data_IF_814670644282
#
_entry.id   IF_814670644282
#
_cell.length_a   1.000
_cell.length_b   1.000
_cell.length_c   1.000
_cell.angle_alpha   90.00
_cell.angle_beta   90.00
_cell.angle_gamma   90.00
#
_symmetry.space_group_name_H-M   'P 1'
#
loop_
_entity.id
_entity.type
_entity.pdbx_description
1 polymer ?
#
# COMPACT_ATOMS: atom_id res chain seq x y z
N UNK A 1 9.12 37.72 -48.06
CA UNK A 1 8.39 36.83 -48.17
C UNK A 1 8.66 35.02 -47.11
N UNK A 2 8.31 35.63 -45.59
CA UNK A 2 8.97 34.52 -44.58
C UNK A 2 7.90 34.15 -44.24
N UNK A 3 7.66 32.95 -43.98
CA UNK A 3 6.27 31.62 -43.67
C UNK A 3 6.93 31.52 -42.65
N UNK A 4 6.33 31.97 -40.90
CA UNK A 4 6.13 32.02 -39.76
C UNK A 4 5.52 30.27 -39.60
N UNK A 5 6.32 29.28 -39.54
CA UNK A 5 5.30 28.19 -38.90
C UNK A 5 5.89 28.01 -37.51
N UNK A 6 4.47 28.01 -36.38
CA UNK A 6 4.35 27.85 -35.46
C UNK A 6 4.31 26.30 -34.99
N UNK A 7 5.19 25.56 -34.21
CA UNK A 7 4.72 24.56 -33.74
C UNK A 7 3.68 24.33 -32.84
N UNK A 8 3.34 23.40 -33.62
CA UNK A 8 1.90 22.52 -32.71
C UNK A 8 2.09 21.62 -31.73
N UNK A 9 1.59 22.13 -30.81
CA UNK A 9 1.67 21.65 -29.07
C UNK A 9 1.24 20.19 -28.98
N UNK A 10 2.29 19.42 -28.67
CA UNK A 10 1.37 17.86 -28.78
C UNK A 10 0.04 17.43 -27.88
N UNK A 11 -1.13 17.25 -28.60
CA UNK A 11 -2.45 16.25 -28.30
C UNK A 11 -1.98 15.62 -27.55
N UNK A 12 -2.51 15.98 -26.39
CA UNK A 12 -3.17 14.84 -25.24
C UNK A 12 -3.76 13.78 -25.32
N UNK A 13 -3.71 12.76 -25.44
CA UNK A 13 -3.91 11.17 -25.67
C UNK A 13 -4.85 11.23 -24.57
N UNK A 14 -6.13 10.48 -24.64
CA UNK A 14 -7.53 10.63 -23.99
C UNK A 14 -6.82 9.97 -22.33
N UNK A 15 -6.96 10.53 -21.38
CA UNK A 15 -6.84 9.67 -20.34
C UNK A 15 -7.64 8.66 -20.24
N UNK A 16 -6.74 7.11 -19.53
CA UNK A 16 -7.44 5.94 -19.49
C UNK A 16 -7.99 6.20 -18.37
N UNK A 17 -9.80 6.44 -18.17
CA UNK A 17 -10.45 6.33 -17.26
C UNK A 17 -10.49 4.70 -16.75
N UNK A 18 -9.15 3.85 -16.40
CA UNK A 18 -9.41 2.87 -15.63
C UNK A 18 -10.78 3.02 -14.63
N UNK A 19 -11.69 2.87 -15.12
CA UNK A 19 -12.95 2.46 -14.04
C UNK A 19 -12.62 1.37 -13.18
N UNK A 20 -11.96 1.29 -12.06
CA UNK A 20 -11.81 0.61 -11.06
C UNK A 20 -12.70 -0.74 -10.48
N UNK A 21 -13.17 -1.71 -11.16
CA UNK A 21 -14.62 -2.34 -10.98
C UNK A 21 -14.45 -2.88 -9.34
N UNK A 22 -14.47 -2.44 -8.00
CA UNK A 22 -14.41 -3.10 -7.27
C UNK A 22 -15.68 -2.41 -6.65
N UNK A 23 -16.33 -3.77 -6.69
CA UNK A 23 -18.08 -3.85 -5.98
C UNK A 23 -17.39 -4.78 -5.31
N UNK A 24 -17.46 -4.27 -4.00
CA UNK A 24 -17.15 -5.07 -3.43
C UNK A 24 -19.03 -6.43 -2.88
N UNK A 25 -18.77 -7.38 -2.37
CA UNK A 25 -19.24 -8.21 -2.16
C UNK A 25 -20.88 -7.86 -1.43
N UNK A 26 -21.43 -7.48 -1.91
CA UNK A 26 -22.92 -6.30 -0.63
C UNK A 26 -22.80 -7.44 -0.21
N UNK A 27 -22.95 -8.47 0.08
CA UNK A 27 -23.38 -9.09 1.30
C UNK A 27 -22.24 -9.07 2.87
N UNK A 28 -20.73 -8.84 2.41
CA UNK A 28 -19.77 -8.90 3.21
C UNK A 28 -19.73 -7.60 3.89
N UNK A 29 -19.99 -6.41 2.89
CA UNK A 29 -20.55 -5.10 3.83
C UNK A 29 -21.20 -5.17 5.02
N UNK A 30 -21.96 -5.77 4.32
CA UNK A 30 -23.48 -5.96 5.62
C UNK A 30 -23.28 -6.46 6.80
N UNK A 31 -22.30 -7.62 6.55
CA UNK A 31 -21.84 -8.56 8.07
C UNK A 31 -21.22 -7.25 8.91
N UNK A 32 -19.75 -7.20 8.34
CA UNK A 32 -19.26 -5.60 8.85
C UNK A 32 -19.76 -4.62 9.65
N UNK A 33 -20.74 -3.91 8.79
CA UNK A 33 -21.49 -3.08 9.47
C UNK A 33 -22.48 -3.50 10.53
N UNK A 34 -22.96 -4.60 10.57
CA UNK A 34 -23.85 -5.02 11.30
C UNK A 34 -23.08 -5.72 12.66
N UNK A 35 -22.00 -5.60 12.89
CA UNK A 35 -20.36 -5.88 13.97
C UNK A 35 -20.47 -4.81 14.22
N UNK A 36 -19.90 -3.68 13.47
CA UNK A 36 -19.83 -2.25 13.72
C UNK A 36 -20.60 -1.66 14.68
N UNK A 37 -22.04 -1.78 14.10
CA UNK A 37 -23.43 -1.34 14.98
C UNK A 37 -23.15 -1.93 16.17
N UNK A 38 -23.31 -3.20 16.60
CA UNK A 38 -23.01 -3.89 17.70
C UNK A 38 -22.02 -3.57 18.76
N UNK A 39 -20.89 -3.17 18.19
CA UNK A 39 -19.53 -2.52 18.80
C UNK A 39 -19.71 -1.28 19.75
N UNK A 40 -20.93 -0.41 18.16
CA UNK A 40 -20.63 0.95 19.10
C UNK A 40 -21.75 1.23 19.92
N UNK A 41 -23.37 0.02 19.54
CA UNK A 41 -23.86 -0.08 20.75
C UNK A 41 -23.35 -0.43 22.34
N UNK A 42 -22.82 -1.53 22.50
CA UNK A 42 -22.05 -1.89 23.56
C UNK A 42 -21.32 -0.62 24.31
N UNK A 43 -20.25 -0.10 23.61
CA UNK A 43 -19.75 0.85 24.05
C UNK A 43 -20.23 2.47 24.18
N UNK A 44 -21.79 2.26 24.00
CA UNK A 44 -21.99 3.69 24.18
C UNK A 44 -22.98 3.19 25.53
N UNK A 45 -23.22 1.84 25.40
CA UNK A 45 -24.01 1.71 27.13
C UNK A 45 -22.84 1.50 28.19
N UNK A 46 -21.43 0.66 28.09
CA UNK A 46 -20.22 1.20 28.50
C UNK A 46 -20.39 2.84 29.27
N UNK A 47 -20.09 3.74 28.14
CA UNK A 47 -19.68 4.79 28.05
C UNK A 47 -20.52 5.92 29.19
N UNK A 48 -22.23 5.21 29.23
CA UNK A 48 -23.01 5.92 30.09
C UNK A 48 -22.39 5.76 31.58
N UNK A 49 -21.98 4.48 31.49
CA UNK A 49 -21.52 4.09 33.39
C UNK A 49 -20.17 4.64 33.75
N UNK A 50 -18.91 4.86 32.63
CA UNK A 50 -17.78 5.10 32.83
C UNK A 50 -17.56 5.89 34.13
N UNK A 51 -18.32 7.22 34.23
CA UNK A 51 -17.74 7.70 35.43
C UNK A 51 -18.11 7.79 36.79
N UNK A 52 -19.09 6.80 37.43
CA UNK A 52 -19.15 5.72 38.05
C UNK A 52 -18.36 4.56 38.65
N UNK A 53 -18.10 3.82 37.03
CA UNK A 53 -17.26 2.72 37.51
C UNK A 53 -15.95 3.00 36.39
N UNK A 54 -14.94 3.28 36.82
CA UNK A 54 -13.72 3.56 35.95
C UNK A 54 -12.74 2.60 36.00
N UNK A 55 -12.88 0.93 36.42
CA UNK A 55 -13.04 0.05 36.00
C UNK A 55 -13.47 -0.90 34.72
N UNK A 56 -14.45 0.33 34.02
CA UNK A 56 -14.94 -0.21 32.65
C UNK A 56 -14.11 0.67 31.39
N UNK A 57 -12.81 1.54 31.63
CA UNK A 57 -12.17 2.53 31.01
C UNK A 57 -11.42 1.39 29.71
N UNK A 58 -10.76 0.24 30.18
CA UNK A 58 -10.31 -0.73 29.45
C UNK A 58 -10.61 -1.26 28.47
N UNK A 59 -12.15 -1.87 28.89
CA UNK A 59 -13.05 -2.24 28.17
C UNK A 59 -13.48 -1.44 27.06
N UNK A 60 -13.72 0.00 27.50
CA UNK A 60 -14.15 0.91 26.70
C UNK A 60 -13.04 1.07 25.02
N UNK A 61 -12.25 1.16 25.71
CA UNK A 61 -10.39 1.54 24.91
C UNK A 61 -9.94 0.40 24.11
N UNK A 62 -10.66 -0.78 24.32
CA UNK A 62 -10.53 -2.39 23.99
C UNK A 62 -11.66 -1.97 22.38
N UNK A 63 -12.83 -1.68 22.91
CA UNK A 63 -14.22 -1.92 22.30
C UNK A 63 -13.68 -0.76 20.77
N UNK A 64 -13.14 0.44 21.40
CA UNK A 64 -12.89 1.48 20.22
C UNK A 64 -11.63 1.42 19.27
N UNK A 65 -10.28 0.22 20.26
CA UNK A 65 -9.68 -0.30 18.97
C UNK A 65 -10.04 -1.14 17.77
N UNK A 66 -11.38 -2.18 18.49
CA UNK A 66 -11.62 -3.17 17.52
C UNK A 66 -12.34 -2.14 16.55
N UNK A 67 -13.26 -1.56 17.05
CA UNK A 67 -14.44 -0.43 16.06
C UNK A 67 -13.28 0.47 14.88
N UNK A 68 -12.50 1.16 15.14
CA UNK A 68 -11.32 1.55 14.52
C UNK A 68 -10.88 0.75 13.26
N UNK A 69 -10.31 -0.97 13.83
CA UNK A 69 -9.64 -1.61 13.04
C UNK A 69 -10.29 -1.72 12.27
N UNK A 70 -11.69 -1.87 12.17
CA UNK A 70 -12.44 -2.36 11.59
C UNK A 70 -13.25 -1.28 10.56
N UNK A 71 -13.17 -0.19 10.43
CA UNK A 71 -13.86 0.85 9.82
C UNK A 71 -12.68 1.62 9.20
N UNK A 72 -11.46 1.46 9.71
CA UNK A 72 -10.11 2.51 8.77
C UNK A 72 -10.33 1.57 7.21
N UNK A 73 -9.42 1.89 6.51
CA UNK A 73 -9.08 1.79 5.15
C UNK A 73 -7.65 0.12 5.89
N UNK A 74 -7.59 -0.78 4.73
CA UNK A 74 -6.43 -1.44 5.05
C UNK A 74 -5.35 -0.70 5.28
N UNK A 75 -4.22 -1.17 5.72
CA UNK A 75 -3.04 -0.75 5.26
C UNK A 75 -2.00 -1.29 4.58
N UNK A 76 -1.49 -0.76 3.94
CA UNK A 76 -0.39 -1.66 2.71
C UNK A 76 1.11 -0.87 2.70
N UNK A 77 1.97 -1.60 3.44
CA UNK A 77 3.47 -1.58 3.40
C UNK A 77 4.08 -1.45 2.51
N UNK A 78 4.79 -0.12 1.58
CA UNK A 78 5.56 -0.62 0.27
C UNK A 78 7.11 -0.65 0.77
N UNK A 79 8.16 -1.76 0.73
CA UNK A 79 9.15 -1.95 1.23
C UNK A 79 9.80 -2.65 0.94
N UNK A 80 11.74 -1.76 0.67
CA UNK A 80 12.38 -2.22 -0.40
C UNK A 80 13.77 -1.75 -0.41
N UNK A 81 14.42 -2.58 -0.82
CA UNK A 81 15.63 -1.48 -0.73
C UNK A 81 15.90 0.04 -1.84
N UNK A 82 16.87 0.61 -1.41
CA UNK A 82 17.07 1.65 -1.76
C UNK A 82 17.14 2.05 -3.33
N UNK A 83 16.15 2.64 -4.28
CA UNK A 83 15.91 2.59 -5.25
C UNK A 83 15.46 1.56 -6.12
N UNK A 84 14.21 0.68 -5.18
CA UNK A 84 13.82 -0.46 -5.56
C UNK A 84 12.48 0.03 -6.16
N UNK A 85 12.05 1.28 -5.99
CA UNK A 85 11.48 1.80 -7.35
C UNK A 85 9.82 2.15 -6.49
N UNK A 86 9.65 1.68 -4.84
CA UNK A 86 8.95 2.13 -4.14
C UNK A 86 7.75 3.25 -4.74
N UNK A 87 8.88 4.59 -4.00
CA UNK A 87 7.84 5.75 -4.24
C UNK A 87 7.46 5.54 -5.85
N UNK A 88 7.98 5.15 -6.87
CA UNK A 88 7.13 4.57 -8.02
C UNK A 88 6.11 3.87 -8.50
N UNK A 89 5.88 3.01 -7.45
CA UNK A 89 5.08 2.08 -7.27
C UNK A 89 4.14 2.51 -6.36
N UNK A 90 4.04 3.36 -5.47
CA UNK A 90 3.32 4.14 -4.41
C UNK A 90 2.41 5.06 -5.32
N UNK A 91 3.01 5.40 -6.35
CA UNK A 91 2.43 6.94 -7.26
C UNK A 91 1.26 6.34 -8.48
N UNK A 92 1.87 4.80 -8.90
CA UNK A 92 1.27 3.86 -9.25
C UNK A 92 0.02 3.51 -9.65
N UNK A 93 -0.13 2.99 -8.02
CA UNK A 93 -1.51 2.26 -6.87
C UNK A 93 -1.90 3.66 -6.86
N UNK A 94 -1.47 4.71 -6.09
CA UNK A 94 -2.48 5.77 -6.00
C UNK A 94 -3.28 6.67 -7.33
N UNK A 95 -2.73 6.29 -8.51
CA UNK A 95 -3.19 6.93 -9.94
C UNK A 95 -3.26 8.15 -9.62
N UNK A 96 -2.47 8.86 -9.12
CA UNK A 96 -2.20 10.61 -9.49
C UNK A 96 -1.09 10.38 -10.19
N UNK A 97 -1.06 11.39 -11.69
CA UNK A 97 -0.25 11.65 -11.88
C UNK A 97 1.05 12.36 -11.16
N UNK A 98 0.68 13.42 -10.05
CA UNK A 98 1.39 14.40 -9.39
C UNK A 98 1.17 14.33 -7.77
N UNK A 99 1.57 12.44 -7.16
CA UNK A 99 2.16 13.12 -6.11
C UNK A 99 3.17 13.81 -6.24
N UNK A 100 3.62 15.09 -5.52
CA UNK A 100 4.81 15.87 -5.88
C UNK A 100 5.79 14.74 -5.90
N UNK A 101 7.06 14.11 -6.29
CA UNK A 101 8.04 13.61 -6.42
C UNK A 101 8.76 14.30 -5.59
N UNK A 102 9.13 14.96 -5.16
CA UNK A 102 9.78 15.78 -3.76
C UNK A 102 9.74 15.24 -2.56
N UNK A 103 8.20 14.79 -2.23
CA UNK A 103 8.10 14.09 -0.86
C UNK A 103 8.37 12.81 -0.97
N UNK A 104 7.79 11.72 -1.99
CA UNK A 104 8.06 10.60 -1.88
C UNK A 104 9.28 10.23 -2.38
N UNK A 105 10.43 10.93 -3.49
CA UNK A 105 11.37 10.65 -3.50
C UNK A 105 12.63 10.72 -2.18
N UNK A 106 12.28 11.49 -1.83
CA UNK A 106 13.63 11.70 -0.36
C UNK A 106 13.20 11.47 0.83
N UNK A 107 12.13 10.23 1.27
CA UNK A 107 11.26 9.63 2.24
C UNK A 107 12.66 9.08 2.67
N UNK A 108 13.07 9.76 3.89
CA UNK A 108 13.91 9.23 5.18
C UNK A 108 12.72 9.09 6.40
N UNK A 109 11.81 9.04 6.09
CA UNK A 109 10.76 8.48 7.44
C UNK A 109 9.31 8.07 6.62
N UNK A 110 8.94 7.15 7.12
CA UNK A 110 7.70 6.61 6.78
C UNK A 110 6.78 7.47 6.04
N UNK A 111 6.33 7.80 4.98
CA UNK A 111 5.00 8.09 4.75
C UNK A 111 3.66 7.78 4.30
N UNK A 112 2.46 8.25 4.85
CA UNK A 112 1.40 7.80 4.72
C UNK A 112 0.38 8.31 3.56
N UNK A 113 0.17 7.68 2.62
CA UNK A 113 -0.85 7.88 1.25
C UNK A 113 -2.50 7.98 2.16
N UNK A 114 -3.18 8.54 2.60
CA UNK A 114 -4.74 8.64 2.51
C UNK A 114 -5.40 9.59 1.78
N UNK A 115 -6.92 8.85 1.81
CA UNK A 115 -8.14 9.64 1.01
C UNK A 115 -7.92 11.33 1.86
N UNK A 116 -8.03 11.99 1.29
CA UNK A 116 -8.69 13.74 1.87
C UNK A 116 -8.92 14.45 0.37
N UNK A 117 -10.15 14.95 0.36
CA UNK A 117 -10.90 15.74 -0.18
C UNK A 117 -10.16 16.79 -1.84
N UNK A 118 -8.52 17.64 -0.53
CA UNK A 118 -8.40 18.17 -1.00
C UNK A 118 -6.74 17.62 -0.83
N UNK A 119 -5.80 18.05 -1.89
CA UNK A 119 -4.48 17.58 -1.46
C UNK A 119 -3.87 18.37 0.48
N UNK A 120 -3.28 17.47 0.97
CA UNK A 120 -2.85 17.92 2.14
C UNK A 120 -1.70 17.28 2.44
N UNK A 121 0.04 17.70 3.71
CA UNK A 121 0.62 17.24 3.87
C UNK A 121 0.79 17.73 5.34
N UNK A 122 0.71 16.42 6.32
CA UNK A 122 1.40 16.59 7.85
C UNK A 122 2.72 16.12 7.98
N UNK A 123 3.30 17.05 9.02
CA UNK A 123 4.32 16.08 9.58
C UNK A 123 3.92 15.77 10.92
N UNK A 124 4.15 14.49 11.63
CA UNK A 124 4.08 13.95 12.23
C UNK A 124 4.86 13.68 13.14
N UNK A 125 4.61 14.06 14.32
CA UNK A 125 5.74 13.85 15.76
C UNK A 125 5.54 12.70 16.52
N UNK A 126 6.92 12.54 17.07
CA UNK A 126 6.81 11.40 18.59
C UNK A 126 5.31 11.34 18.75
N UNK A 127 4.88 12.39 19.42
CA UNK A 127 3.32 12.66 20.33
C UNK A 127 2.40 12.50 19.39
N UNK A 128 2.81 12.56 18.34
CA UNK A 128 1.59 11.97 17.43
C UNK A 128 0.65 13.63 17.31
N UNK A 129 1.82 14.70 17.44
CA UNK A 129 1.34 15.82 17.21
C UNK A 129 1.17 16.23 15.09
N UNK A 130 0.39 17.37 15.34
CA UNK A 130 0.33 17.76 13.16
C UNK A 130 0.65 18.15 13.24
N UNK A 131 1.73 19.23 12.31
CA UNK A 131 2.07 20.33 11.73
C UNK A 131 2.19 20.70 10.19
N UNK A 132 1.41 21.13 9.98
CA UNK A 132 1.16 21.31 8.53
C UNK A 132 2.49 21.68 7.36
N UNK A 133 2.93 21.05 6.55
CA UNK A 133 3.67 21.60 6.05
C UNK A 133 3.51 21.73 4.30
N UNK A 134 4.51 22.86 4.11
CA UNK A 134 4.35 23.47 2.90
C UNK A 134 4.85 22.73 1.74
N UNK A 135 4.79 22.02 0.97
CA UNK A 135 5.46 21.27 -0.31
C UNK A 135 6.62 22.24 -0.60
N UNK A 136 7.28 22.72 -0.54
CA UNK A 136 7.98 24.17 -0.70
C UNK A 136 9.02 24.32 0.28
N UNK A 137 8.54 24.12 1.27
CA UNK A 137 9.53 23.78 2.63
C UNK A 137 9.72 22.61 3.37
N UNK A 138 10.86 21.45 3.06
CA UNK A 138 10.94 20.23 3.56
C UNK A 138 11.43 20.39 5.07
N UNK A 139 12.23 21.66 5.36
CA UNK A 139 12.91 21.76 6.56
C UNK A 139 11.95 21.55 7.96
N UNK A 140 10.49 21.96 8.01
CA UNK A 140 9.12 21.37 8.78
C UNK A 140 10.03 19.97 9.22
N UNK A 141 10.46 18.80 8.71
CA UNK A 141 10.15 17.86 8.58
C UNK A 141 11.66 16.94 9.69
N UNK A 142 12.18 17.65 10.10
CA UNK A 142 13.36 17.40 10.77
C UNK A 142 13.05 16.57 11.47
N UNK A 143 11.97 16.53 12.69
CA UNK A 143 11.67 16.27 14.00
C UNK A 143 10.91 15.12 13.93
N UNK A 144 9.89 15.07 12.59
CA UNK A 144 9.07 14.85 12.06
C UNK A 144 9.38 12.89 12.51
N UNK A 145 8.44 12.07 12.67
CA UNK A 145 8.32 10.57 12.92
C UNK A 145 8.13 10.03 11.72
N UNK A 146 6.94 10.15 10.74
CA UNK A 146 6.26 10.47 9.83
C UNK A 146 5.57 11.48 9.07
N UNK A 147 5.65 11.27 7.30
CA UNK A 147 4.47 11.86 6.64
C UNK A 147 2.77 11.87 6.66
N UNK A 148 1.95 11.95 6.48
CA UNK A 148 0.69 12.03 5.66
C UNK A 148 0.41 12.85 5.19
N UNK A 149 0.66 12.42 3.87
CA UNK A 149 -0.15 12.64 2.72
C UNK A 149 -1.77 12.66 2.19
N UNK A 150 -2.59 13.31 2.44
CA UNK A 150 -3.95 13.32 1.86
C UNK A 150 -3.96 14.02 0.81
N UNK A 151 -4.59 13.23 -0.43
CA UNK A 151 -4.75 12.73 -2.11
C UNK A 151 -6.42 12.77 -2.22
N UNK A 152 -6.93 13.05 -3.14
CA UNK A 152 -8.05 13.12 -4.05
C UNK A 152 -8.27 12.38 -4.77
N UNK A 153 -7.35 10.93 -4.08
CA UNK A 153 -7.51 9.43 -4.65
C UNK A 153 -9.01 8.42 -4.53
N UNK A 154 -9.73 8.25 -4.91
CA UNK A 154 -10.83 6.87 -5.07
C UNK A 154 -10.17 5.76 -4.69
N UNK A 155 -9.34 5.54 -4.85
CA UNK A 155 -8.56 4.25 -4.23
C UNK A 155 -7.97 3.86 -3.21
N UNK A 156 -7.56 5.14 -2.49
CA UNK A 156 -7.52 5.76 -0.66
C UNK A 156 -8.88 5.86 0.51
N UNK A 157 -9.69 5.79 -0.53
CA UNK A 157 -11.03 5.83 0.37
C UNK A 157 -10.88 3.89 0.76
N UNK A 158 -10.37 2.89 -0.16
CA UNK A 158 -10.27 1.56 0.27
C UNK A 158 -9.24 1.27 1.11
N UNK A 159 -8.13 1.76 0.58
CA UNK A 159 -6.69 0.94 1.33
C UNK A 159 -5.57 2.89 1.00
N UNK A 160 -5.19 2.57 2.40
CA UNK A 160 -3.71 3.27 3.16
C UNK A 160 -2.63 2.89 1.92
N UNK A 161 -1.60 3.63 1.70
CA UNK A 161 -0.45 3.14 1.40
C UNK A 161 0.56 3.67 2.36
N UNK A 162 1.79 3.22 3.07
CA UNK A 162 3.01 3.27 3.78
C UNK A 162 4.32 3.16 2.74
N UNK A 163 4.57 4.19 1.86
CA UNK A 163 5.95 4.13 1.58
C UNK A 163 7.19 4.35 3.08
N UNK A 164 7.73 3.04 2.61
CA UNK A 164 9.41 3.06 3.99
C UNK A 164 10.47 3.49 3.15
N UNK A 165 11.21 3.79 4.34
CA UNK A 165 12.70 4.16 4.20
C UNK A 165 13.19 3.18 3.49
N UNK A 166 14.15 3.14 2.34
CA UNK A 166 14.83 1.85 2.01
C UNK A 166 15.61 1.10 2.88
N UNK A 167 15.64 -0.23 3.00
CA UNK A 167 16.66 -1.25 3.86
C UNK A 167 18.10 -0.75 4.23
N UNK A 168 18.54 -0.20 3.43
CA UNK A 168 19.94 0.23 3.90
C UNK A 168 19.76 1.92 4.79
N UNK A 169 18.48 2.13 4.81
CA UNK A 169 18.70 3.43 6.14
C UNK A 169 18.67 2.79 7.18
N UNK A 170 19.49 3.29 8.32
CA UNK A 170 19.62 3.14 9.67
C UNK A 170 18.24 2.98 10.41
N UNK A 171 17.28 3.55 10.37
CA UNK A 171 16.11 3.83 10.83
C UNK A 171 14.90 2.74 10.47
N UNK A 172 15.17 2.03 9.26
CA UNK A 172 14.39 0.86 8.71
C UNK A 172 14.47 -0.19 10.41
N UNK A 173 15.25 -0.25 11.25
CA UNK A 173 15.22 -1.13 11.75
C UNK A 173 14.40 -1.09 12.77
N UNK A 174 13.89 0.40 13.42
CA UNK A 174 12.99 1.14 13.96
C UNK A 174 11.69 0.92 13.50
N UNK A 175 11.86 1.44 12.08
CA UNK A 175 10.29 1.44 11.23
C UNK A 175 9.77 -0.23 11.33
N UNK A 176 11.21 -0.92 11.12
CA UNK A 176 10.51 -2.67 11.14
C UNK A 176 9.66 -3.03 12.43
N UNK A 177 11.03 -2.71 13.26
CA UNK A 177 9.91 -2.53 14.68
C UNK A 177 8.22 -2.15 14.87
N UNK A 178 8.47 -1.33 14.14
CA UNK A 178 6.99 -0.41 13.98
C UNK A 178 5.84 -0.58 13.53
N UNK A 179 6.22 -1.78 12.21
CA UNK A 179 5.17 -1.86 11.48
C UNK A 179 4.07 -2.47 11.81
N UNK A 180 3.60 -2.85 12.85
CA UNK A 180 2.94 -3.82 13.76
C UNK A 180 2.12 -2.46 14.68
N UNK A 181 3.06 -1.60 15.13
CA UNK A 181 2.17 -0.47 15.76
C UNK A 181 1.57 0.52 15.13
N UNK A 182 2.25 0.63 13.64
CA UNK A 182 1.57 1.27 12.63
C UNK A 182 0.22 0.60 11.40
N UNK A 183 -0.27 -0.95 12.65
CA UNK A 183 -1.30 -1.34 12.17
C UNK A 183 -1.46 -1.86 10.63
N UNK A 184 -0.15 -2.43 10.18
CA UNK A 184 -0.22 -2.68 8.53
C UNK A 184 -1.10 -4.21 8.39
N UNK A 185 -1.50 -4.15 7.11
CA UNK A 185 -2.42 -5.20 6.47
C UNK A 185 -1.55 -6.27 6.18
N UNK A 186 -1.00 -5.76 4.93
CA UNK A 186 -0.10 -6.58 3.87
C UNK A 186 0.88 -5.77 3.96
N UNK A 187 1.72 -6.20 2.91
CA UNK A 187 3.18 -5.77 2.41
C UNK A 187 2.90 -6.08 0.89
N UNK A 188 3.56 -5.12 0.32
CA UNK A 188 4.13 -5.28 -0.80
C UNK A 188 6.22 -4.36 -1.31
N UNK A 189 7.05 -6.02 -1.48
CA UNK A 189 8.45 -5.97 -1.47
C UNK A 189 8.73 -6.09 -2.42
N UNK A 190 9.28 -4.62 -2.94
CA UNK A 190 9.70 -4.20 -3.65
C UNK A 190 11.66 -4.54 -3.76
N UNK A 191 11.47 -5.28 -5.09
CA UNK A 191 12.84 -5.84 -5.21
C UNK A 191 13.18 -5.27 -6.64
N UNK A 192 14.49 -5.08 -6.97
CA UNK A 192 14.83 -4.89 -8.79
C UNK A 192 15.15 -6.19 -9.49
N UNK A 193 14.58 -6.20 -10.70
CA UNK A 193 14.79 -7.67 -11.95
C UNK A 193 15.99 -7.75 -11.76
N UNK A 194 17.13 -7.18 -11.79
CA UNK A 194 18.37 -7.61 -12.10
C UNK A 194 19.60 -7.88 -10.49
N UNK A 195 18.89 -7.37 -9.24
CA UNK A 195 19.76 -8.04 -8.08
C UNK A 195 18.47 -8.59 -7.32
N UNK A 196 17.23 -9.34 -7.84
CA UNK A 196 16.79 -9.42 -7.17
C UNK A 196 16.71 -10.74 -5.75
N UNK A 197 16.33 -10.04 -4.68
CA UNK A 197 16.00 -11.24 -3.67
C UNK A 197 17.22 -11.26 -3.07
N UNK A 198 17.90 -10.54 -2.31
CA UNK A 198 19.53 -10.11 -1.76
C UNK A 198 19.52 -10.72 -0.93
N UNK A 199 20.43 -11.38 -0.21
CA UNK A 199 20.00 -11.98 1.33
C UNK A 199 19.89 -10.46 2.26
N UNK A 200 20.13 -9.60 1.87
CA UNK A 200 19.70 -8.49 3.23
C UNK A 200 18.23 -8.21 3.19
N UNK A 201 17.58 -8.67 1.71
CA UNK A 201 16.24 -8.35 1.68
C UNK A 201 15.36 -9.57 2.42
N UNK A 202 16.13 -10.96 2.21
CA UNK A 202 15.79 -12.27 2.55
C UNK A 202 15.88 -11.81 4.71
N UNK A 203 16.84 -11.44 5.23
CA UNK A 203 16.82 -10.86 6.58
C UNK A 203 15.96 -10.40 7.07
N UNK A 204 15.75 -8.58 6.07
CA UNK A 204 14.66 -8.19 6.61
C UNK A 204 13.28 -9.02 6.12
N UNK A 205 13.29 -9.52 5.08
CA UNK A 205 11.82 -10.05 5.41
C UNK A 205 11.50 -11.14 6.47
N UNK A 206 12.32 -12.13 7.18
CA UNK A 206 12.49 -13.07 8.07
C UNK A 206 11.80 -12.30 9.22
N UNK A 207 12.50 -10.96 9.24
CA UNK A 207 12.36 -10.30 11.16
C UNK A 207 11.26 -9.61 11.10
N UNK A 208 10.44 -9.75 9.56
CA UNK A 208 9.12 -8.90 9.94
C UNK A 208 8.13 -10.74 10.84
N UNK A 209 6.84 -9.65 11.23
CA UNK A 209 5.76 -10.72 12.08
C UNK A 209 5.33 -11.94 10.85
N UNK A 210 5.44 -13.31 11.20
CA UNK A 210 4.68 -14.23 10.54
C UNK A 210 3.79 -14.02 9.89
N UNK A 211 2.81 -13.09 10.62
CA UNK A 211 1.33 -12.52 9.99
C UNK A 211 1.30 -12.01 8.56
N UNK A 212 2.54 -11.47 8.43
CA UNK A 212 2.55 -10.16 7.36
C UNK A 212 3.31 -11.24 6.17
N UNK A 213 3.89 -12.47 6.64
CA UNK A 213 4.43 -13.70 5.11
C UNK A 213 2.95 -13.74 4.66
N UNK A 214 1.98 -14.50 5.02
CA UNK A 214 0.84 -14.56 4.20
C UNK A 214 0.06 -13.72 3.95
N UNK A 215 0.77 -12.64 3.70
CA UNK A 215 0.02 -11.11 3.86
C UNK A 215 0.86 -10.75 2.65
N UNK A 216 2.09 -10.91 1.72
CA UNK A 216 3.40 -10.34 1.50
C UNK A 216 3.19 -10.68 -0.44
N UNK A 217 3.07 -9.53 -1.13
CA UNK A 217 3.75 -9.75 -2.73
C UNK A 217 4.72 -9.15 -2.90
N UNK A 218 5.21 -9.99 -3.59
CA UNK A 218 7.01 -9.87 -3.70
C UNK A 218 6.73 -9.62 -5.31
N UNK A 219 7.08 -7.82 -5.48
CA UNK A 219 7.27 -6.90 -6.45
C UNK A 219 8.34 -6.61 -7.03
N UNK A 220 8.15 -7.05 -7.95
CA UNK A 220 9.53 -7.88 -9.11
C UNK A 220 10.07 -6.37 -10.33
N UNK A 221 10.48 -5.01 -10.00
CA UNK A 221 10.44 -3.89 -10.55
C UNK A 221 11.46 -3.88 -11.59
N UNK A 222 11.33 -2.74 -12.21
CA UNK A 222 12.54 -2.85 -13.20
C UNK A 222 12.53 -4.02 -13.94
N UNK A 223 11.11 -4.43 -14.85
CA UNK A 223 11.42 -5.22 -15.74
C UNK A 223 11.81 -5.44 -16.66
N UNK A 224 11.83 -3.81 -17.56
CA UNK A 224 12.28 -3.33 -18.85
C UNK A 224 14.06 -3.46 -18.83
N UNK A 225 14.75 -3.74 -17.53
CA UNK A 225 16.14 -4.03 -18.00
C UNK A 225 16.66 -5.69 -17.85
N UNK A 226 15.04 -6.23 -18.12
CA UNK A 226 15.50 -8.08 -18.75
C UNK A 226 15.65 -7.84 -20.42
N UNK A 227 16.59 -8.37 -20.84
CA UNK A 227 16.60 -8.90 -22.13
C UNK A 227 15.62 -9.26 -22.79
N UNK A 228 15.04 -10.04 -22.25
CA UNK A 228 14.24 -11.07 -23.29
C UNK A 228 13.32 -12.16 -22.03
N UNK A 229 12.44 -12.57 -22.83
CA UNK A 229 11.29 -13.80 -22.06
C UNK A 229 11.81 -14.60 -21.17
N UNK A 230 12.91 -15.05 -21.86
CA UNK A 230 13.65 -16.52 -21.33
C UNK A 230 14.75 -16.11 -19.60
N UNK A 231 15.00 -14.90 -19.54
CA UNK A 231 15.88 -14.28 -18.75
C UNK A 231 14.58 -14.09 -17.77
N UNK A 232 13.51 -13.38 -17.98
CA UNK A 232 12.14 -13.14 -16.96
C UNK A 232 11.80 -14.77 -16.94
N UNK A 233 11.63 -15.62 -17.08
CA UNK A 233 11.36 -16.68 -17.00
C UNK A 233 11.89 -17.88 -15.93
N UNK A 234 13.49 -17.59 -16.46
CA UNK A 234 14.75 -17.91 -15.26
C UNK A 234 14.27 -17.29 -13.75
N UNK A 235 14.29 -16.21 -14.49
CA UNK A 235 14.47 -15.04 -12.83
C UNK A 235 13.05 -15.68 -11.99
N UNK A 236 11.77 -15.69 -12.69
CA UNK A 236 10.49 -16.31 -11.92
C UNK A 236 10.67 -17.59 -11.59
N UNK A 237 11.77 -18.33 -11.68
CA UNK A 237 11.62 -19.91 -11.72
C UNK A 237 12.71 -20.15 -10.12
N UNK A 238 13.56 -19.26 -10.48
CA UNK A 238 14.95 -18.99 -9.33
C UNK A 238 13.66 -18.43 -8.10
N UNK A 239 13.21 -17.21 -7.97
CA UNK A 239 12.41 -16.31 -6.98
C UNK A 239 11.53 -17.29 -6.34
N UNK A 240 10.79 -18.02 -7.58
CA UNK A 240 9.98 -19.22 -6.51
C UNK A 240 10.19 -20.31 -5.87
N UNK A 241 11.95 -20.49 -6.00
CA UNK A 241 12.58 -21.65 -5.44
C UNK A 241 13.12 -20.56 -4.19
N UNK A 242 13.77 -19.63 -4.50
CA UNK A 242 14.60 -19.08 -3.29
C UNK A 242 12.86 -18.15 -2.12
N UNK A 243 12.22 -18.20 -2.54
CA UNK A 243 11.43 -17.42 -1.50
C UNK A 243 10.35 -18.37 -0.99
N UNK A 244 9.85 -19.63 -1.25
CA UNK A 244 9.41 -20.37 -1.11
C UNK A 244 7.51 -20.16 -1.23
N UNK A 245 6.99 -20.49 -0.13
CA UNK A 245 5.79 -19.96 0.59
C UNK A 245 5.72 -18.74 1.08
N UNK A 246 6.79 -17.72 1.15
CA UNK A 246 7.04 -16.50 1.58
C UNK A 246 6.24 -15.14 1.35
N UNK A 247 5.91 -15.30 0.24
CA UNK A 247 4.66 -14.49 -0.49
C UNK A 247 3.89 -14.94 -1.09
N UNK A 248 2.48 -14.49 -0.90
CA UNK A 248 1.37 -15.12 -1.49
C UNK A 248 1.38 -15.14 -2.91
N UNK A 249 1.66 -14.07 -3.48
CA UNK A 249 2.07 -13.96 -5.45
C UNK A 249 3.52 -12.98 -5.44
N UNK A 250 4.10 -13.22 -6.62
CA UNK A 250 5.09 -12.43 -7.41
C UNK A 250 4.82 -11.75 -8.70
N UNK A 251 4.76 -10.74 -8.22
CA UNK A 251 4.41 -9.70 -9.78
C UNK A 251 5.48 -8.89 -10.45
N UNK A 252 5.70 -9.33 -11.47
CA UNK A 252 6.81 -8.59 -12.36
C UNK A 252 6.49 -7.03 -13.04
N UNK A 253 7.19 -5.90 -12.58
CA UNK A 253 6.30 -4.74 -12.78
C UNK A 253 7.19 -4.46 -14.02
N UNK A 254 7.21 -3.58 -14.88
CA UNK A 254 7.53 -2.47 -15.38
C UNK A 254 6.97 -1.20 -15.55
N UNK A 255 7.69 0.24 -15.23
CA UNK A 255 7.11 1.88 -15.05
C UNK A 255 7.05 2.10 -16.58
N UNK A 256 7.82 1.04 -17.87
CA UNK A 256 7.69 1.82 -18.75
C UNK A 256 6.72 1.82 -19.52
N UNK A 257 6.18 3.28 -19.92
CA UNK A 257 4.56 2.77 -20.71
C UNK A 257 4.68 2.06 -21.80
N UNK A 258 3.57 1.28 -22.22
CA UNK A 258 3.62 -0.11 -23.16
C UNK A 258 4.30 -1.06 -23.16
N UNK A 259 4.82 -1.27 -21.96
CA UNK A 259 5.51 -2.94 -21.51
C UNK A 259 4.58 -4.31 -21.98
N UNK A 260 4.57 -5.25 -22.20
CA UNK A 260 3.65 -6.28 -22.74
C UNK A 260 3.54 -6.70 -21.26
N UNK A 261 1.88 -7.19 -21.16
CA UNK A 261 1.82 -7.95 -19.75
C UNK A 261 2.70 -9.16 -19.44
N UNK A 262 3.32 -9.78 -18.27
CA UNK A 262 4.16 -10.42 -18.24
C UNK A 262 3.11 -12.04 -17.98
N UNK A 263 4.24 -12.95 -19.14
CA UNK A 263 3.78 -14.25 -19.56
C UNK A 263 3.65 -15.04 -18.15
N UNK A 264 2.89 -14.84 -17.51
CA UNK A 264 3.20 -15.58 -15.76
C UNK A 264 1.62 -16.31 -15.89
N UNK A 265 1.59 -17.29 -15.50
CA UNK A 265 0.41 -18.35 -15.31
C UNK A 265 -0.59 -17.50 -13.89
N UNK A 266 -1.13 -16.45 -14.34
CA UNK A 266 -1.93 -15.76 -13.81
C UNK A 266 -3.09 -16.71 -13.56
N UNK A 267 -4.22 -16.48 -13.04
CA UNK A 267 -5.67 -16.67 -12.81
C UNK A 267 -6.38 -16.05 -13.68
N UNK A 268 -7.53 -16.72 -14.62
CA UNK A 268 -8.13 -16.39 -16.02
C UNK A 268 -8.57 -14.49 -15.67
N UNK A 269 -8.92 -14.51 -14.65
CA UNK A 269 -9.56 -13.12 -14.16
C UNK A 269 -8.57 -12.21 -14.33
N UNK A 270 -7.50 -12.68 -13.37
CA UNK A 270 -6.28 -12.13 -13.89
C UNK A 270 -5.33 -11.75 -15.07
N UNK A 271 -5.70 -12.30 -15.99
CA UNK A 271 -4.74 -12.42 -17.14
C UNK A 271 -5.74 -11.73 -18.22
N UNK A 272 -6.83 -11.08 -17.47
CA UNK A 272 -7.69 -10.66 -18.18
C UNK A 272 -7.59 -9.17 -17.84
N UNK A 273 -7.47 -8.68 -16.65
CA UNK A 273 -7.00 -7.07 -15.90
C UNK A 273 -5.15 -7.15 -16.64
N UNK A 274 -4.62 -8.36 -16.41
CA UNK A 274 -3.25 -7.71 -17.29
C UNK A 274 -2.77 -7.62 -18.83
N UNK A 275 -4.00 -7.59 -19.39
CA UNK A 275 -4.30 -7.55 -20.71
C UNK A 275 -4.43 -6.45 -21.12
N UNK A 276 -5.53 -5.40 -19.94
CA UNK A 276 -6.49 -4.78 -20.58
C UNK A 276 -5.35 -3.61 -19.81
N UNK A 277 -4.25 -3.87 -18.52
CA UNK A 277 -3.77 -2.97 -18.47
C UNK A 277 -1.85 -2.75 -17.87
N UNK A 278 -1.91 -4.17 -18.66
CA UNK A 278 -0.69 -4.29 -18.45
C UNK A 278 -0.37 -5.18 -17.30
N UNK A 279 1.07 -5.15 -16.54
CA UNK A 279 1.73 -5.60 -15.16
C UNK A 279 1.12 -4.66 -14.24
N UNK A 280 1.08 -3.56 -14.43
CA UNK A 280 0.12 -2.40 -13.50
C UNK A 280 -1.32 -3.33 -13.23
N UNK A 281 -1.90 -3.16 -13.95
CA UNK A 281 -3.33 -4.43 -13.56
C UNK A 281 -3.35 -5.54 -13.18
N UNK A 282 -2.15 -6.44 -13.52
CA UNK A 282 -1.92 -7.86 -12.82
C UNK A 282 -1.75 -7.27 -11.36
N UNK A 283 -0.45 -6.48 -11.35
CA UNK A 283 -0.68 -5.85 -9.03
C UNK A 283 -2.04 -5.49 -9.14
N UNK A 284 -2.55 -4.35 -9.34
CA UNK A 284 -3.40 -4.05 -8.94
C UNK A 284 -5.08 -5.25 -8.82
N UNK A 285 -4.78 -6.61 -9.08
CA UNK A 285 -5.97 -7.40 -9.31
C UNK A 285 -5.54 -8.31 -8.00
N UNK A 286 -4.05 -8.79 -8.03
CA UNK A 286 -3.35 -9.26 -6.96
C UNK A 286 -3.36 -8.44 -5.52
N UNK A 287 -3.19 -7.19 -5.50
CA UNK A 287 -3.74 -6.19 -4.21
C UNK A 287 -4.97 -6.29 -3.66
N UNK A 288 -5.83 -6.31 -4.53
CA UNK A 288 -7.39 -6.54 -4.63
C UNK A 288 -7.98 -7.42 -4.23
N UNK A 289 -7.50 -8.86 -4.58
CA UNK A 289 -7.73 -9.92 -3.58
C UNK A 289 -6.95 -10.22 -2.35
N UNK A 290 -5.80 -9.77 -2.36
CA UNK A 290 -5.13 -9.80 -0.93
C UNK A 290 -6.37 -9.08 -0.11
N UNK A 291 -6.43 -7.63 -0.33
CA UNK A 291 -7.25 -6.61 0.54
C UNK A 291 -8.93 -7.49 0.68
N UNK A 292 -9.28 -8.48 0.08
CA UNK A 292 -10.58 -8.92 0.04
C UNK A 292 -10.23 -9.89 1.08
N UNK A 293 -9.35 -10.72 0.63
CA UNK A 293 -9.29 -11.97 1.84
C UNK A 293 -9.14 -11.53 3.14
N UNK A 294 -8.15 -10.35 3.40
CA UNK A 294 -8.17 -9.66 4.89
C UNK A 294 -8.81 -9.24 5.52
N UNK A 295 -10.25 -8.56 4.27
CA UNK A 295 -11.37 -8.01 5.00
C UNK A 295 -12.25 -9.16 5.58
N UNK A 296 -12.44 -10.49 4.98
CA UNK A 296 -13.09 -11.26 5.20
C UNK A 296 -12.30 -11.84 6.48
N UNK A 297 -11.40 -11.84 6.80
CA UNK A 297 -10.81 -12.41 7.95
C UNK A 297 -10.91 -11.78 8.92
N UNK A 298 -11.27 -10.32 8.80
CA UNK A 298 -11.39 -9.54 9.71
C UNK A 298 -13.04 -9.19 10.28
N UNK A 299 -13.76 -9.66 9.23
CA UNK A 299 -15.31 -9.94 8.99
C UNK A 299 -15.00 -11.18 10.47
N UNK A 300 -15.14 -12.36 9.83
CA UNK A 300 -15.07 -13.18 10.46
C UNK A 300 -14.46 -13.74 12.21
N UNK A 301 -13.51 -12.90 12.38
CA UNK A 301 -12.95 -12.88 13.53
C UNK A 301 -13.25 -12.18 14.16
N UNK A 302 -14.30 -11.02 14.02
CA UNK A 302 -15.31 -10.05 14.73
C UNK A 302 -16.15 -10.87 15.30
N UNK A 303 -16.85 -11.54 14.49
CA UNK A 303 -17.74 -12.15 14.86
C UNK A 303 -17.39 -13.52 15.47
N UNK A 304 -16.07 -14.32 15.68
CA UNK A 304 -16.15 -14.79 16.95
C UNK A 304 -15.63 -14.51 18.15
N UNK A 305 -15.56 -13.17 18.48
CA UNK A 305 -15.21 -12.80 19.43
C UNK A 305 -16.38 -11.89 19.97
N UNK A 306 -17.73 -11.69 19.76
CA UNK A 306 -19.05 -11.34 19.95
C UNK A 306 -19.81 -12.95 20.49
#
# INVERSE_FOLDING_TARGET
>A
MLSSSTPQAPSVGPAISARSRIAPARAELDTTAIVVAQLRRARAGLETFHTAFPRLRPAIAALRRIESRLTRPLRVAIIGEFNSGKSSLANLLVGIDSVPTAIVSNTRIPTLLYHAAMPEIFAVDVDGAKTTINIDNPLLAANAMRLEVGLPSERLKLVEFIDFPGLADPRFEDCAADLCAHGIDAVLWCTVATQAWKESERMAWSALSPRLHDRGILVVTHRDLLHNVQDEAKLLTRLRVDVGDGFREIIMLSTSAGAEPPQIALPPDAQEAAREAGSLGALEYAVDRLLDTIRQERGTAAIAAT
#
